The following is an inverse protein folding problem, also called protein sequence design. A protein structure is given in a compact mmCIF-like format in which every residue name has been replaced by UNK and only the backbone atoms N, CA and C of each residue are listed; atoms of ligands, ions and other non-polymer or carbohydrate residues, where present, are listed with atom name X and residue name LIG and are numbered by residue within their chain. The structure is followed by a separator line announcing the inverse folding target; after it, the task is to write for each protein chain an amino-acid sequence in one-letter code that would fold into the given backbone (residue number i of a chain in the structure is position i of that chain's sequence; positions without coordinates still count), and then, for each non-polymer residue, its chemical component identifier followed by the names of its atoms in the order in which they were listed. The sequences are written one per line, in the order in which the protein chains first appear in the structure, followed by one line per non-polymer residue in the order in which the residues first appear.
data_IF_671987776452
#
_entry.id   IF_671987776452
#
_cell.length_a   1.000
_cell.length_b   1.000
_cell.length_c   1.000
_cell.angle_alpha   90.00
_cell.angle_beta   90.00
_cell.angle_gamma   90.00
#
_symmetry.space_group_name_H-M   'P 1'
#
loop_
_entity.id
_entity.type
_entity.pdbx_description
1 polymer ?
#
# COMPACT_ATOMS: atom_id res chain seq x y z
N UNK A 1 -18.87 0.11 -15.85
CA UNK A 1 -17.91 -0.87 -16.69
C UNK A 1 -16.61 -0.17 -16.98
N UNK A 2 -15.72 -1.18 -17.05
CA UNK A 2 -14.12 -0.45 -17.18
C UNK A 2 -13.85 -0.42 -18.75
N UNK A 3 -13.83 0.82 -18.58
CA UNK A 3 -13.23 1.33 -20.66
C UNK A 3 -12.13 0.93 -21.03
N UNK A 4 -12.03 0.77 -22.58
CA UNK A 4 -10.83 -0.25 -23.02
C UNK A 4 -9.56 0.45 -22.51
N UNK A 5 -9.73 1.93 -22.56
CA UNK A 5 -8.53 2.76 -21.96
C UNK A 5 -7.85 1.90 -21.14
N UNK A 6 -8.43 2.15 -19.83
CA UNK A 6 -8.37 1.14 -18.59
C UNK A 6 -7.97 -0.41 -18.59
N UNK A 7 -9.15 -0.45 -19.21
CA UNK A 7 -8.64 -2.47 -19.56
C UNK A 7 -7.12 -2.19 -20.42
N UNK A 8 -6.68 -1.27 -21.18
CA UNK A 8 -5.59 -1.60 -21.82
C UNK A 8 -4.38 -1.36 -20.44
N UNK A 9 -4.56 -0.29 -19.87
CA UNK A 9 -3.40 0.21 -18.69
C UNK A 9 -3.67 -0.87 -17.65
N UNK A 10 -4.24 -1.69 -17.28
CA UNK A 10 -4.88 -2.55 -16.37
C UNK A 10 -4.22 -4.06 -17.34
N UNK A 11 -4.09 -4.23 -18.18
CA UNK A 11 -3.46 -5.36 -19.16
C UNK A 11 -2.02 -5.15 -19.09
N UNK A 12 -1.52 -4.14 -19.33
CA UNK A 12 -0.11 -3.79 -19.58
C UNK A 12 0.82 -4.14 -18.03
N UNK A 13 0.04 -3.41 -16.98
CA UNK A 13 0.87 -4.06 -15.04
C UNK A 13 0.50 -5.20 -15.51
N UNK A 14 -0.39 -5.83 -16.12
CA UNK A 14 -0.22 -7.97 -15.73
C UNK A 14 1.10 -8.13 -16.02
N UNK A 15 1.02 -7.34 -17.74
CA UNK A 15 2.36 -8.21 -18.30
C UNK A 15 3.63 -7.57 -17.99
N UNK A 16 3.37 -6.80 -17.50
CA UNK A 16 5.30 -6.40 -16.89
C UNK A 16 5.60 -6.98 -15.89
N UNK A 17 4.05 -7.48 -14.43
CA UNK A 17 4.59 -7.99 -13.38
C UNK A 17 4.66 -9.32 -14.63
N UNK A 18 4.35 -10.14 -15.53
CA UNK A 18 4.55 -11.35 -15.71
C UNK A 18 5.95 -11.57 -16.33
N UNK A 19 5.80 -10.30 -17.18
CA UNK A 19 7.67 -10.35 -18.17
C UNK A 19 8.38 -10.26 -17.07
N UNK A 20 8.64 -9.56 -15.63
CA UNK A 20 8.92 -9.43 -14.67
C UNK A 20 9.62 -11.02 -14.15
N UNK A 21 8.64 -11.88 -14.52
CA UNK A 21 9.10 -13.35 -13.68
C UNK A 21 7.90 -14.24 -12.61
N UNK A 22 6.99 -13.33 -12.95
CA UNK A 22 6.31 -13.69 -11.44
C UNK A 22 4.74 -14.60 -12.64
N UNK A 23 4.78 -15.41 -12.93
CA UNK A 23 3.92 -15.94 -14.14
C UNK A 23 2.95 -16.92 -13.38
N UNK A 24 2.54 -16.88 -12.10
CA UNK A 24 1.82 -17.83 -11.73
C UNK A 24 0.47 -16.67 -11.41
N UNK A 25 -0.76 -16.25 -12.11
CA UNK A 25 -1.99 -15.90 -12.22
C UNK A 25 -2.22 -15.20 -10.72
N UNK A 26 -2.09 -16.10 -9.73
CA UNK A 26 -2.73 -16.08 -8.25
C UNK A 26 -1.97 -15.33 -7.80
N UNK A 27 -0.52 -15.02 -7.76
CA UNK A 27 0.40 -14.46 -7.47
C UNK A 27 0.54 -13.34 -7.73
N UNK A 28 0.17 -12.68 -9.00
CA UNK A 28 0.14 -11.44 -10.15
C UNK A 28 -0.96 -10.73 -9.26
N UNK A 29 -2.22 -11.16 -9.05
CA UNK A 29 -3.54 -10.51 -8.66
C UNK A 29 -3.10 -10.40 -6.90
N UNK A 30 -2.39 -11.43 -6.69
CA UNK A 30 -1.86 -10.81 -4.87
C UNK A 30 -1.01 -9.70 -4.69
N UNK A 31 0.11 -9.56 -5.42
CA UNK A 31 0.29 -8.21 -5.62
C UNK A 31 0.38 -7.17 -5.73
N UNK A 32 -0.38 -7.10 -6.98
CA UNK A 32 -1.28 -5.84 -7.10
C UNK A 32 -2.64 -5.85 -6.49
N UNK A 33 -2.86 -6.71 -5.23
CA UNK A 33 -4.05 -6.16 -4.61
C UNK A 33 -3.08 -5.83 -3.03
N UNK A 34 -2.05 -6.05 -2.66
CA UNK A 34 -1.36 -5.59 -1.53
C UNK A 34 -0.66 -4.23 -2.07
N UNK A 35 -0.30 -3.71 -2.99
CA UNK A 35 0.03 -2.74 -3.54
C UNK A 35 -0.91 -1.61 -3.65
N UNK A 36 -2.29 -2.04 -4.25
CA UNK A 36 -3.32 -1.16 -4.01
C UNK A 36 -3.63 -1.06 -2.68
N UNK A 37 -3.74 -1.44 -1.96
CA UNK A 37 -4.12 -1.65 -0.58
C UNK A 37 -2.76 -0.82 0.01
N UNK A 38 -1.93 -0.72 -0.28
CA UNK A 38 -0.66 0.22 0.43
C UNK A 38 -0.98 1.56 -0.12
N UNK A 39 -1.17 1.67 -1.24
CA UNK A 39 -1.88 2.99 -1.75
C UNK A 39 -3.26 3.63 -1.04
N UNK A 40 -3.89 2.81 -1.00
CA UNK A 40 -5.28 2.97 -0.16
C UNK A 40 -4.99 3.61 1.05
N UNK A 41 -3.89 3.36 2.02
CA UNK A 41 -3.84 3.60 3.35
C UNK A 41 -3.30 5.08 3.29
N UNK A 42 -1.99 5.32 2.38
CA UNK A 42 -1.73 6.48 2.26
C UNK A 42 -2.85 7.65 1.87
N UNK A 43 -3.73 7.62 0.85
CA UNK A 43 -4.68 7.96 0.44
C UNK A 43 -6.14 8.62 1.87
N UNK A 44 -6.62 7.61 2.53
CA UNK A 44 -7.14 7.45 3.78
C UNK A 44 -6.18 8.97 4.54
N UNK A 45 -4.75 8.45 4.54
CA UNK A 45 -4.65 9.11 5.62
C UNK A 45 -4.06 11.24 5.45
N UNK A 46 -4.51 11.13 3.61
CA UNK A 46 -4.28 12.13 3.04
C UNK A 46 -5.64 12.81 3.42
N UNK A 47 -6.72 12.45 3.53
CA UNK A 47 -8.15 13.17 3.55
C UNK A 47 -7.73 13.20 5.45
N UNK A 48 -7.73 12.41 5.98
CA UNK A 48 -7.77 12.94 7.70
C UNK A 48 -6.98 13.81 7.91
N UNK A 49 -5.99 13.94 6.67
CA UNK A 49 -4.57 15.46 7.12
C UNK A 49 -5.32 16.61 7.02
N UNK A 50 -6.40 16.43 5.48
CA UNK A 50 -6.98 17.67 5.19
C UNK A 50 -8.52 17.69 6.06
N UNK A 51 -9.11 16.73 6.75
CA UNK A 51 -10.06 17.37 7.82
C UNK A 51 -9.62 17.93 9.10
N UNK A 52 -8.51 17.26 9.25
CA UNK A 52 -7.93 18.03 10.32
C UNK A 52 -7.39 19.57 10.50
N UNK A 53 -6.64 19.79 9.16
CA UNK A 53 -6.51 21.25 8.67
C UNK A 53 -7.99 22.06 8.39
N UNK A 54 -9.16 21.58 7.99
CA UNK A 54 -10.44 21.89 7.38
C UNK A 54 -10.62 22.50 9.22
N UNK A 55 -10.82 21.36 10.50
CA UNK A 55 -11.92 21.58 11.52
C UNK A 55 -10.80 21.97 12.53
N UNK A 56 -9.55 21.56 12.71
CA UNK A 56 -8.70 22.14 13.71
C UNK A 56 -8.27 20.72 15.09
N UNK A 57 -8.87 19.84 14.21
CA UNK A 57 -9.57 18.36 15.13
C UNK A 57 -8.43 17.51 15.24
N UNK A 58 -7.82 16.85 16.03
CA UNK A 58 -6.89 16.14 15.88
C UNK A 58 -7.68 14.44 15.42
N UNK A 59 -7.19 13.98 14.49
CA UNK A 59 -7.44 12.56 14.32
C UNK A 59 -6.44 11.58 14.51
N UNK A 60 -7.17 10.65 14.83
CA UNK A 60 -6.24 9.08 14.83
C UNK A 60 -5.32 8.73 12.98
N UNK A 61 -3.96 8.38 13.13
CA UNK A 61 -3.33 8.62 12.07
C UNK A 61 -3.26 7.08 11.67
N UNK A 62 -2.57 6.43 10.45
CA UNK A 62 -2.72 5.21 9.68
C UNK A 62 -1.17 5.05 10.40
N UNK A 63 -0.24 5.89 9.43
CA UNK A 63 1.44 6.16 9.83
C UNK A 63 2.08 6.38 11.02
N UNK A 64 2.83 6.05 11.32
CA UNK A 64 3.73 6.68 12.71
C UNK A 64 4.27 7.62 12.11
N UNK A 65 4.18 8.81 12.74
CA UNK A 65 4.79 10.24 12.77
C UNK A 65 6.12 10.24 12.41
N UNK A 66 6.52 9.41 12.97
CA UNK A 66 8.34 9.22 12.86
C UNK A 66 8.74 9.43 11.48
N UNK A 67 9.89 9.91 11.21
CA UNK A 67 10.50 10.17 10.10
C UNK A 67 10.26 7.97 8.95
N UNK A 68 10.66 7.68 9.64
CA UNK A 68 10.45 5.97 9.52
C UNK A 68 9.30 5.69 8.86
N UNK A 69 7.52 6.04 9.65
CA UNK A 69 6.70 6.18 9.39
C UNK A 69 5.79 6.31 8.15
N UNK A 70 6.60 7.82 8.28
CA UNK A 70 6.63 8.97 7.11
C UNK A 70 6.97 8.25 5.62
N UNK A 71 8.22 7.53 5.70
CA UNK A 71 8.50 7.09 4.87
C UNK A 71 8.20 6.24 4.17
N UNK A 72 7.12 5.23 4.65
CA UNK A 72 6.50 4.52 4.42
C UNK A 72 5.22 5.02 3.45
N UNK A 73 4.90 6.28 3.62
CA UNK A 73 3.52 5.95 2.19
C UNK A 73 4.12 6.42 1.45
N UNK A 74 2.95 5.70 0.36
CA UNK A 74 3.14 6.10 -0.92
C UNK A 74 3.05 7.16 -1.94
N UNK A 75 2.49 8.28 -1.24
CA UNK A 75 3.15 9.38 -2.00
C UNK A 75 4.25 10.43 -1.48
N UNK A 76 4.71 9.30 -0.24
CA UNK A 76 6.17 10.34 -0.40
C UNK A 76 7.68 9.28 -0.87
N UNK A 77 7.16 8.03 -1.14
CA UNK A 77 8.25 7.38 -1.78
C UNK A 77 8.22 7.54 -3.74
N UNK A 78 6.67 7.11 -4.06
CA UNK A 78 6.89 7.03 -5.18
C UNK A 78 7.39 7.54 -6.34
N UNK A 79 8.47 8.70 -5.64
CA UNK A 79 9.36 9.19 -6.63
C UNK A 79 10.36 9.01 -6.59
N UNK A 80 10.93 8.10 -5.35
CA UNK A 80 12.22 7.89 -5.27
C UNK A 80 12.91 6.52 -6.04
N UNK A 81 13.96 6.71 -6.41
CA UNK A 81 14.82 5.74 -7.11
C UNK A 81 14.19 4.39 -7.32
N UNK A 82 14.48 3.20 -8.14
CA UNK A 82 13.62 2.23 -8.20
C UNK A 82 14.49 1.76 -6.61
N UNK A 83 15.87 1.24 -6.38
CA UNK A 83 15.99 0.68 -5.42
C UNK A 83 15.66 1.16 -3.75
N UNK A 84 15.67 2.86 -4.16
CA UNK A 84 15.19 3.26 -2.41
C UNK A 84 13.81 2.62 -2.43
N UNK A 85 12.78 2.62 -3.31
CA UNK A 85 11.51 2.18 -2.89
C UNK A 85 11.82 0.77 -2.98
N UNK A 86 12.43 0.17 -3.47
CA UNK A 86 12.39 -1.54 -3.28
C UNK A 86 12.56 -2.00 -1.77
N UNK A 87 13.68 -1.31 -1.27
CA UNK A 87 13.85 -1.14 0.16
C UNK A 87 13.05 -0.69 0.84
N UNK A 88 12.51 0.42 0.98
CA UNK A 88 11.15 0.63 1.56
C UNK A 88 10.21 -0.70 1.29
N UNK A 89 9.50 -1.02 0.32
CA UNK A 89 9.06 -2.17 0.32
C UNK A 89 9.11 -3.08 0.86
N UNK A 90 9.72 -3.47 0.82
CA UNK A 90 11.00 -4.98 1.61
C UNK A 90 11.03 -5.10 2.82
N UNK A 91 11.78 -3.54 2.84
CA UNK A 91 12.12 -3.92 4.48
C UNK A 91 11.30 -3.07 5.69
N UNK A 92 10.57 -2.75 4.89
CA UNK A 92 9.15 -1.83 6.15
C UNK A 92 7.87 -1.71 5.44
N UNK A 93 7.65 -1.54 4.31
CA UNK A 93 6.39 -1.07 4.29
C UNK A 93 5.41 -2.59 4.26
N UNK A 94 6.15 -4.04 3.45
CA UNK A 94 5.40 -5.23 3.55
C UNK A 94 5.41 -5.91 5.58
N UNK A 95 6.79 -5.57 6.32
CA UNK A 95 6.69 -6.34 7.56
C UNK A 95 5.66 -5.25 8.00
N UNK A 96 5.51 -4.15 8.02
CA UNK A 96 4.70 -2.81 8.75
C UNK A 96 3.31 -3.77 8.02
N UNK A 97 2.65 -3.83 7.19
CA UNK A 97 1.13 -4.35 7.11
C UNK A 97 0.93 -5.56 7.40
N UNK A 98 1.62 -6.19 7.57
CA UNK A 98 1.41 -7.62 7.98
C UNK A 98 1.61 -8.21 9.58
N UNK A 99 2.03 -6.82 10.49
CA UNK A 99 1.47 -6.57 11.76
C UNK A 99 0.76 -5.09 11.95
N UNK A 100 -0.30 -5.05 10.96
CA UNK A 100 -1.03 -3.83 11.51
C UNK A 100 -2.03 -4.21 12.45
N UNK A 101 -2.46 -3.09 13.20
CA UNK A 101 -3.00 -3.54 14.38
C UNK A 101 -4.03 -2.36 14.77
N UNK A 102 -5.26 -2.13 15.06
CA UNK A 102 -6.24 -1.12 15.66
C UNK A 102 -6.18 -0.22 14.33
N UNK A 103 -6.24 -0.52 13.19
CA UNK A 103 -5.87 0.19 12.11
C UNK A 103 -4.51 0.88 11.75
N UNK A 104 -3.86 0.72 12.40
CA UNK A 104 -2.34 1.26 12.42
C UNK A 104 -1.52 0.77 11.87
N UNK A 105 -0.36 1.08 11.56
CA UNK A 105 0.89 0.56 10.98
C UNK A 105 2.22 0.67 12.14
N UNK A 106 2.71 -0.32 12.63
CA UNK A 106 3.52 -0.44 13.64
C UNK A 106 4.64 0.93 13.08
N UNK A 107 5.33 1.23 14.20
CA UNK A 107 6.98 1.66 13.89
C UNK A 107 8.22 1.17 13.33
N UNK A 108 8.94 1.58 13.70
CA UNK A 108 10.98 0.72 13.47
C UNK A 108 11.39 1.85 14.21
N UNK A 109 12.56 1.26 14.77
CA UNK A 109 13.77 1.51 15.55
C UNK A 109 15.08 2.34 14.32
N UNK A 110 15.63 3.61 14.71
CA UNK A 110 16.74 3.47 14.12
C UNK A 110 17.79 2.57 13.60
N UNK A 111 17.96 1.17 13.97
CA UNK A 111 18.55 0.28 13.52
C UNK A 111 17.36 -0.52 12.62
N UNK A 112 16.11 -0.11 12.18
CA UNK A 112 15.54 -0.52 11.63
C UNK A 112 14.52 -2.17 11.80
N UNK A 113 14.30 -2.50 13.15
CA UNK A 113 13.57 -3.49 13.97
C UNK A 113 11.94 -2.63 13.63
N UNK A 114 11.32 -3.27 13.82
CA UNK A 114 9.42 -3.36 13.62
C UNK A 114 9.61 -3.45 15.33
N UNK A 115 8.51 -2.20 15.95
CA UNK A 115 8.48 -1.96 17.09
C UNK A 115 6.84 -2.41 17.14
N UNK A 116 6.06 -3.33 17.64
CA UNK A 116 4.82 -3.97 18.10
C UNK A 116 4.08 -3.10 18.52
N UNK A 117 3.13 -3.02 17.92
CA UNK A 117 1.36 -2.18 18.55
C UNK A 117 1.02 -2.97 19.74
N UNK A 118 1.23 -2.29 20.74
CA UNK A 118 0.67 -2.87 22.00
C UNK A 118 -0.66 -3.13 21.87
N UNK A 119 -1.00 -4.06 22.52
CA UNK A 119 -2.77 -4.73 22.60
C UNK A 119 -3.16 -3.29 23.95
N UNK A 120 -4.16 -3.21 23.39
CA UNK A 120 -5.30 -2.54 23.94
C UNK A 120 -6.36 -3.06 24.62
N UNK A 121 -6.68 -3.60 25.49
CA UNK A 121 -7.84 -4.27 26.27
C UNK A 121 -9.26 -3.75 25.52
N UNK A 122 -9.06 -2.39 26.14
CA UNK A 122 -10.35 -1.67 25.78
C UNK A 122 -10.84 -1.74 24.33
N UNK A 123 -9.93 -2.17 23.13
CA UNK A 123 -10.24 -2.20 21.68
C UNK A 123 -10.29 -3.45 21.54
N UNK A 124 -9.95 -4.25 22.23
CA UNK A 124 -10.43 -5.91 21.94
C UNK A 124 -9.02 -6.57 21.09
N UNK A 125 -9.10 -7.59 20.15
CA UNK A 125 -8.26 -8.44 19.72
C UNK A 125 -7.96 -7.51 18.46
N UNK A 126 -7.17 -6.55 18.36
CA UNK A 126 -6.89 -5.63 17.09
C UNK A 126 -6.66 -6.15 15.54
N UNK A 127 -6.39 -7.96 15.89
CA UNK A 127 -5.72 -8.20 14.64
C UNK A 127 -6.77 -9.28 14.57
N UNK A 128 -7.92 -9.53 14.46
CA UNK A 128 -9.04 -10.39 14.24
C UNK A 128 -9.74 -10.33 13.29
N UNK A 129 -9.74 -9.04 12.64
CA UNK A 129 -10.50 -9.16 11.82
C UNK A 129 -10.00 -9.76 10.68
N UNK A 130 -10.76 -10.20 9.50
CA UNK A 130 -10.55 -11.11 8.30
C UNK A 130 -9.44 -10.38 7.16
N UNK A 131 -9.85 -9.10 7.44
CA UNK A 131 -9.01 -8.63 6.76
C UNK A 131 -7.84 -8.54 7.35
N UNK A 132 -7.00 -8.37 8.46
CA UNK A 132 -5.97 -8.16 9.02
C UNK A 132 -5.37 -9.18 8.93
N UNK A 133 -6.34 -10.52 9.42
CA UNK A 133 -5.93 -12.01 8.94
C UNK A 133 -5.17 -11.97 7.41
N UNK A 134 -5.75 -11.63 6.36
CA UNK A 134 -5.18 -11.90 4.91
C UNK A 134 -4.24 -11.35 5.22
N UNK A 135 -3.91 -9.48 5.60
CA UNK A 135 -2.65 -8.96 5.34
C UNK A 135 -1.48 -9.66 6.63
N UNK A 136 -1.96 -10.38 7.32
CA UNK A 136 -0.76 -10.85 7.77
C UNK A 136 0.45 -12.00 7.18
N UNK A 137 -0.35 -12.40 6.36
CA UNK A 137 -0.05 -13.27 5.54
C UNK A 137 0.72 -12.60 3.95
N UNK A 138 0.85 -11.36 3.98
CA UNK A 138 1.41 -10.39 3.09
C UNK A 138 3.07 -10.87 3.22
N UNK A 139 3.07 -11.37 1.83
CA UNK A 139 4.58 -11.62 0.84
C UNK A 139 4.68 -10.98 0.01
N UNK A 140 5.73 -10.02 0.10
CA UNK A 140 6.51 -9.15 -1.49
C UNK A 140 7.28 -10.04 -2.22
N UNK A 141 6.63 -10.65 -3.24
CA UNK A 141 7.43 -11.48 -4.44
C UNK A 141 7.64 -10.59 -5.71
N UNK A 142 7.63 -9.33 -5.97
CA UNK A 142 8.01 -8.54 -7.12
C UNK A 142 9.54 -8.45 -6.89
N UNK A 143 10.31 -9.32 -8.09
CA UNK A 143 11.73 -10.00 -7.94
C UNK A 143 12.81 -8.56 -8.37
N UNK A 144 12.15 -7.81 -8.89
CA UNK A 144 13.31 -6.53 -9.15
C UNK A 144 12.75 -5.33 -8.52
N UNK A 145 13.83 -4.06 -8.40
CA UNK A 145 13.31 -2.73 -8.44
C UNK A 145 12.68 -1.90 -9.68
N UNK A 146 13.19 -2.67 -11.01
CA UNK A 146 12.53 -2.00 -12.05
C UNK A 146 11.34 -2.34 -12.25
N UNK A 147 10.67 -3.96 -12.12
CA UNK A 147 9.62 -4.02 -12.27
C UNK A 147 8.67 -3.58 -11.01
N UNK A 148 8.89 -3.40 -10.12
CA UNK A 148 8.35 -2.53 -9.57
C UNK A 148 8.07 -1.26 -9.36
N UNK A 149 8.84 -0.60 -9.95
CA UNK A 149 8.88 0.77 -10.54
C UNK A 149 7.75 0.78 -11.73
N UNK A 150 7.78 0.26 -12.43
CA UNK A 150 6.92 -0.12 -13.86
C UNK A 150 5.65 -0.36 -13.04
N UNK A 151 5.33 -0.84 -11.98
CA UNK A 151 3.98 -1.14 -11.62
C UNK A 151 4.00 0.06 -10.57
N UNK A 152 4.42 0.60 -9.86
CA UNK A 152 3.88 1.78 -9.28
C UNK A 152 3.52 2.87 -9.96
N UNK A 153 3.95 3.01 -11.39
CA UNK A 153 4.17 4.21 -12.13
C UNK A 153 2.87 3.65 -13.01
N UNK A 154 2.18 2.43 -13.33
CA UNK A 154 1.23 2.16 -13.71
C UNK A 154 0.18 2.20 -12.99
N UNK A 155 0.37 2.27 -11.95
CA UNK A 155 -0.77 2.46 -11.23
C UNK A 155 -1.43 3.40 -10.88
N UNK A 156 0.05 4.26 -10.60
CA UNK A 156 -0.25 5.97 -10.48
C UNK A 156 -1.12 6.77 -11.82
N UNK A 157 -0.73 6.40 -13.25
CA UNK A 157 -1.00 6.54 -14.59
C UNK A 157 -2.49 5.98 -14.18
N UNK A 158 -2.79 4.96 -13.64
CA UNK A 158 -4.37 4.59 -13.72
C UNK A 158 -5.20 5.59 -12.71
N UNK A 159 -4.56 5.47 -11.65
CA UNK A 159 -5.53 6.04 -10.53
C UNK A 159 -5.83 7.82 -11.07
N UNK A 160 -4.86 8.62 -11.31
CA UNK A 160 -4.43 9.76 -11.69
C UNK A 160 -5.55 10.04 -13.23
N UNK A 161 -5.42 9.65 -13.93
CA UNK A 161 -5.97 9.49 -15.31
C UNK A 161 -7.51 9.27 -15.63
N UNK A 162 -7.70 8.07 -14.85
CA UNK A 162 -8.74 7.05 -15.53
C UNK A 162 -9.81 6.80 -14.21
N UNK A 163 -9.00 6.44 -13.20
CA UNK A 163 -10.23 6.00 -11.66
C UNK A 163 -10.62 6.98 -11.02
N UNK A 164 -9.35 8.91 -10.87
CA UNK A 164 -10.04 9.73 -10.21
C UNK A 164 -11.63 9.47 -10.24
N UNK A 165 -12.20 9.96 -11.99
CA UNK A 165 -13.26 10.61 -11.96
C UNK A 165 -14.42 9.65 -12.01
N UNK A 166 -14.05 7.97 -11.66
CA UNK A 166 -14.34 7.37 -11.85
C UNK A 166 -15.22 6.28 -10.59
N UNK A 167 -16.38 5.84 -9.91
CA UNK A 167 -16.70 5.03 -8.85
C UNK A 167 -15.55 3.25 -9.51
N UNK A 168 -14.91 3.12 -9.61
CA UNK A 168 -14.38 2.43 -10.75
C UNK A 168 -13.89 1.04 -9.23
N UNK A 169 -14.29 1.42 -8.06
CA UNK A 169 -13.51 0.18 -6.99
C UNK A 169 -14.35 -1.47 -7.31
N UNK A 170 -15.90 -1.24 -7.62
CA UNK A 170 -16.49 -2.04 -7.80
C UNK A 170 -16.06 -2.81 -9.44
N UNK A 171 -16.29 -1.82 -10.37
CA UNK A 171 -15.10 -2.75 -11.64
C UNK A 171 -14.02 -3.40 -11.77
N UNK A 172 -13.03 -2.97 -10.64
CA UNK A 172 -12.06 -3.46 -10.76
C UNK A 172 -11.83 -5.13 -9.48
N UNK A 173 -12.51 -4.76 -9.05
CA UNK A 173 -12.52 -6.50 -7.72
C UNK A 173 -13.78 -7.48 -8.66
#
# INVERSE_FOLDING_TARGET
MVTGMIKNKIDKIWTDIWAGGITNPLTVIEQLTYLMFIRSLDEKELETEAFENMSNEKMDKIFPQSPAGQAMRWSKFKNHDPRQIYTIMSERVFPAIKHMKYGRLPDFTAQGELIEIPDEPEKGAGSNTAFARYMSDAMFLIPTPQVLQKIITGLEDLYEHDIADLDMQGDLY
#
